data_IF_803231477687
#
_entry.id   IF_803231477687
#
_cell.length_a   1.000
_cell.length_b   1.000
_cell.length_c   1.000
_cell.angle_alpha   90.00
_cell.angle_beta   90.00
_cell.angle_gamma   90.00
#
_symmetry.space_group_name_H-M   'P 1'
#
loop_
_entity.id
_entity.type
_entity.pdbx_description
1 polymer ?
#
# COMPACT_ATOMS: atom_id res chain seq x y z
N UNK A 1 15.47 -50.18 -7.52
CA UNK A 1 15.83 -49.57 -8.07
C UNK A 1 15.93 -48.18 -8.72
N UNK A 2 17.23 -47.00 -8.45
CA UNK A 2 18.80 -47.02 -9.05
C UNK A 2 18.31 -46.72 -10.48
N UNK A 3 18.48 -45.65 -11.40
CA UNK A 3 19.63 -44.60 -11.24
C UNK A 3 19.17 -43.44 -11.01
N UNK A 4 19.98 -42.13 -10.78
CA UNK A 4 21.38 -41.52 -10.93
C UNK A 4 21.49 -41.16 -12.46
N UNK A 5 22.21 -40.13 -12.92
CA UNK A 5 22.82 -38.64 -12.14
C UNK A 5 22.94 -38.26 -13.43
N UNK A 6 23.50 -36.81 -13.41
CA UNK A 6 24.45 -35.66 -13.61
C UNK A 6 24.22 -34.35 -13.75
N UNK A 7 25.00 -33.73 -13.57
CA UNK A 7 25.48 -32.08 -12.88
C UNK A 7 26.35 -31.65 -14.18
N UNK A 8 26.31 -31.05 -14.39
CA UNK A 8 27.28 -30.03 -14.75
C UNK A 8 27.48 -28.52 -14.27
N UNK A 9 28.54 -28.63 -13.64
CA UNK A 9 29.11 -27.44 -12.63
C UNK A 9 30.29 -26.59 -13.94
N UNK A 10 29.91 -25.21 -13.57
CA UNK A 10 30.79 -24.07 -14.40
C UNK A 10 31.24 -23.33 -13.53
N UNK A 11 32.88 -23.15 -13.09
CA UNK A 11 32.86 -22.21 -12.08
C UNK A 11 33.83 -21.05 -13.27
N UNK A 12 33.64 -19.50 -12.56
CA UNK A 12 34.00 -19.01 -13.54
C UNK A 12 34.23 -17.64 -12.80
N UNK A 13 35.65 -17.33 -12.07
CA UNK A 13 36.57 -16.55 -11.72
C UNK A 13 36.80 -15.38 -11.19
N UNK A 14 36.93 -14.87 -9.68
CA UNK A 14 37.08 -13.57 -9.29
C UNK A 14 37.86 -12.67 -10.36
N UNK A 15 37.76 -11.71 -10.36
CA UNK A 15 38.20 -10.19 -10.28
C UNK A 15 37.65 -9.39 -9.09
N UNK A 16 39.10 -8.68 -8.18
CA UNK A 16 38.81 -8.20 -7.05
C UNK A 16 39.59 -6.94 -7.81
N UNK A 17 39.76 -6.12 -7.87
CA UNK A 17 40.82 -4.83 -7.80
C UNK A 17 40.38 -3.79 -6.99
N UNK A 18 40.76 -3.67 -6.06
CA UNK A 18 41.17 -2.23 -5.14
C UNK A 18 41.99 -1.80 -5.31
N UNK A 19 41.76 -0.53 -5.76
CA UNK A 19 43.27 0.69 -5.91
C UNK A 19 42.50 1.95 -5.00
N UNK A 20 42.98 1.67 -3.52
CA UNK A 20 43.12 2.72 -2.81
C UNK A 20 44.70 3.66 -3.16
N UNK A 21 44.23 4.73 -3.49
CA UNK A 21 45.36 5.66 -3.24
C UNK A 21 44.86 7.06 -2.36
N UNK A 22 45.60 7.71 -1.53
CA UNK A 22 45.44 9.01 -0.70
C UNK A 22 46.32 9.80 -1.44
N UNK A 23 45.02 11.38 -1.87
CA UNK A 23 46.27 12.68 -2.06
C UNK A 23 45.49 13.41 -1.78
N UNK A 24 46.29 14.84 -1.35
CA UNK A 24 45.98 15.76 -0.24
C UNK A 24 45.36 16.65 -1.33
N UNK A 25 45.22 17.44 -0.36
CA UNK A 25 44.08 18.57 0.07
C UNK A 25 44.81 19.49 -1.22
N UNK A 26 44.14 20.25 -2.23
CA UNK A 26 44.58 21.70 -2.73
C UNK A 26 43.08 22.19 -2.58
N UNK A 27 42.78 23.37 -1.96
CA UNK A 27 42.23 24.54 -1.69
C UNK A 27 42.06 25.15 -3.17
N UNK A 28 40.93 26.16 -2.56
CA UNK A 28 40.02 26.76 -4.22
C UNK A 28 40.71 27.41 -4.74
N UNK A 29 40.11 27.93 -5.88
CA UNK A 29 40.16 29.61 -6.46
C UNK A 29 38.64 29.66 -6.53
N UNK A 30 38.30 31.39 -5.96
CA UNK A 30 37.18 31.46 -6.72
C UNK A 30 37.32 31.81 -8.56
N UNK A 31 36.11 31.13 -9.45
CA UNK A 31 35.49 31.52 -10.75
C UNK A 31 34.26 31.56 -10.73
N UNK A 32 33.95 32.86 -10.83
CA UNK A 32 32.80 33.84 -11.44
C UNK A 32 31.37 33.32 -11.87
N UNK A 33 30.31 34.59 -11.65
CA UNK A 33 29.25 34.43 -12.36
C UNK A 33 27.66 33.92 -11.82
N UNK A 34 27.06 34.22 -12.23
CA UNK A 34 25.89 35.45 -11.28
C UNK A 34 24.60 34.60 -11.31
N UNK A 35 23.66 35.11 -10.79
CA UNK A 35 22.33 33.94 -10.06
C UNK A 35 21.65 33.70 -10.82
N UNK A 36 21.79 31.91 -11.18
CA UNK A 36 20.69 31.50 -12.20
C UNK A 36 19.29 31.55 -11.20
N UNK A 37 18.13 32.30 -12.05
CA UNK A 37 16.81 32.07 -11.82
C UNK A 37 16.72 30.26 -11.05
N UNK A 38 15.87 30.09 -10.09
CA UNK A 38 15.40 29.16 -9.48
C UNK A 38 14.52 28.28 -10.64
N UNK A 39 14.21 27.04 -11.64
CA UNK A 39 13.20 27.04 -12.04
C UNK A 39 12.21 26.55 -11.46
N UNK A 40 11.37 26.30 -11.93
CA UNK A 40 9.63 25.86 -11.82
C UNK A 40 9.99 24.50 -10.50
N UNK A 41 9.20 24.14 -9.44
CA UNK A 41 9.19 23.03 -8.70
C UNK A 41 8.05 22.21 -9.58
N UNK A 42 9.03 21.04 -10.90
CA UNK A 42 8.53 19.84 -11.25
C UNK A 42 8.01 18.83 -10.50
N UNK A 43 6.46 18.60 -10.12
CA UNK A 43 6.13 17.53 -9.16
C UNK A 43 7.00 16.39 -9.45
N UNK A 44 7.46 15.91 -8.52
CA UNK A 44 8.17 14.24 -8.55
C UNK A 44 7.53 13.39 -9.42
N UNK A 45 8.56 13.16 -10.24
CA UNK A 45 7.56 11.64 -10.79
C UNK A 45 7.17 10.36 -10.15
N UNK A 46 7.73 10.58 -8.92
CA UNK A 46 7.42 9.10 -7.75
C UNK A 46 5.62 9.69 -7.93
N UNK A 47 5.06 10.69 -7.45
CA UNK A 47 4.07 11.16 -7.31
C UNK A 47 3.13 10.92 -8.30
N UNK A 48 3.40 10.69 -9.99
CA UNK A 48 2.30 10.63 -10.17
C UNK A 48 2.14 9.26 -11.05
N UNK A 49 3.17 8.55 -10.81
CA UNK A 49 3.63 7.49 -11.22
C UNK A 49 2.77 6.47 -9.71
N UNK A 50 2.30 6.91 -8.34
CA UNK A 50 1.59 6.47 -7.59
C UNK A 50 0.13 6.54 -7.58
N UNK A 51 -0.48 8.22 -8.36
CA UNK A 51 -1.36 8.18 -8.39
C UNK A 51 -1.97 7.19 -9.99
N UNK A 52 -1.52 7.17 -10.51
CA UNK A 52 -1.88 6.06 -11.96
C UNK A 52 -1.92 5.36 -11.55
N UNK A 53 -1.13 4.18 -10.62
CA UNK A 53 -0.70 2.74 -10.03
C UNK A 53 -2.56 2.68 -9.57
N UNK A 54 -2.85 3.85 -8.80
CA UNK A 54 -4.44 3.83 -8.11
C UNK A 54 -5.61 3.56 -8.96
N UNK A 55 -5.53 4.66 -9.88
CA UNK A 55 -6.07 4.94 -10.79
C UNK A 55 -6.74 3.62 -11.35
N UNK A 56 -5.77 2.94 -12.12
CA UNK A 56 -5.67 1.62 -12.40
C UNK A 56 -5.84 1.40 -11.47
N UNK A 57 -5.97 0.54 -10.19
CA UNK A 57 -6.39 -0.38 -9.26
C UNK A 57 -7.52 -0.55 -9.36
N UNK A 58 -8.53 1.02 -9.61
CA UNK A 58 -9.65 1.50 -9.46
C UNK A 58 -10.32 0.95 -10.81
N UNK A 59 -10.09 1.09 -11.39
CA UNK A 59 -10.31 0.25 -13.20
C UNK A 59 -10.64 -0.98 -12.90
N UNK A 60 -9.33 -1.40 -12.44
CA UNK A 60 -9.86 -3.13 -12.58
C UNK A 60 -10.46 -3.35 -11.69
N UNK A 61 -11.07 -3.37 -10.58
CA UNK A 61 -11.64 -2.95 -9.30
C UNK A 61 -13.12 -3.34 -10.63
N UNK A 62 -13.52 -2.11 -11.01
CA UNK A 62 -14.77 -1.93 -11.70
C UNK A 62 -14.99 -3.32 -12.59
N UNK A 63 -13.96 -3.18 -13.55
CA UNK A 63 -13.71 -4.64 -14.95
C UNK A 63 -14.50 -5.46 -13.93
N UNK A 64 -13.49 -6.00 -12.74
CA UNK A 64 -14.12 -7.24 -12.33
C UNK A 64 -14.82 -7.53 -11.58
N UNK A 65 -15.89 -6.26 -10.87
CA UNK A 65 -16.65 -6.30 -10.36
C UNK A 65 -18.01 -6.11 -11.41
N UNK A 66 -17.65 -5.80 -12.67
CA UNK A 66 -18.86 -6.00 -13.65
C UNK A 66 -18.71 -7.39 -14.49
N UNK A 67 -17.75 -7.82 -14.16
CA UNK A 67 -17.56 -9.30 -14.63
C UNK A 67 -18.42 -10.17 -13.93
N UNK A 68 -17.88 -10.03 -12.73
CA UNK A 68 -18.52 -10.91 -11.30
C UNK A 68 -19.98 -10.83 -11.42
N UNK A 69 -20.48 -9.80 -11.09
CA UNK A 69 -21.89 -9.08 -11.34
C UNK A 69 -22.75 -9.45 -12.36
N UNK A 70 -22.03 -9.70 -13.42
CA UNK A 70 -22.70 -10.18 -14.84
C UNK A 70 -23.29 -9.25 -15.30
N UNK A 71 -23.25 -8.22 -15.38
CA UNK A 71 -24.26 -7.02 -15.16
C UNK A 71 -24.03 -6.68 -16.72
N UNK A 72 -25.89 -6.38 -17.03
CA UNK A 72 -26.05 -6.81 -18.67
C UNK A 72 -26.58 -5.04 -19.16
N UNK A 73 -26.72 -4.94 -20.35
CA UNK A 73 -26.78 -3.95 -21.28
C UNK A 73 -28.28 -3.30 -20.58
N UNK A 74 -29.00 -4.03 -20.17
CA UNK A 74 -30.81 -3.12 -19.34
C UNK A 74 -29.74 -2.61 -18.15
N UNK A 75 -28.72 -3.19 -17.33
CA UNK A 75 -28.05 -2.48 -15.87
C UNK A 75 -26.63 -1.39 -16.22
N UNK A 76 -26.59 -1.28 -17.98
CA UNK A 76 -25.42 -0.03 -17.64
C UNK A 76 -25.64 1.42 -17.41
N UNK A 77 -26.50 1.98 -17.25
CA UNK A 77 -26.97 3.31 -16.37
C UNK A 77 -26.58 3.24 -15.34
N UNK A 78 -27.23 2.86 -13.84
CA UNK A 78 -26.97 2.49 -13.01
C UNK A 78 -25.31 1.52 -12.44
N UNK A 79 -25.12 0.91 -13.57
CA UNK A 79 -23.69 0.60 -13.17
C UNK A 79 -22.98 1.27 -13.68
N UNK A 80 -22.88 2.34 -14.51
CA UNK A 80 -22.02 3.29 -14.56
C UNK A 80 -21.92 4.31 -13.83
N UNK A 81 -23.32 4.91 -13.33
CA UNK A 81 -23.54 5.75 -11.68
C UNK A 81 -22.38 5.21 -10.80
N UNK A 82 -22.51 3.68 -10.43
CA UNK A 82 -22.06 3.25 -9.44
C UNK A 82 -20.45 3.02 -9.93
N UNK A 83 -19.53 2.98 -10.82
CA UNK A 83 -18.55 2.75 -11.44
C UNK A 83 -17.96 4.39 -11.48
N UNK A 84 -18.64 5.27 -11.84
CA UNK A 84 -18.16 6.57 -11.82
C UNK A 84 -18.06 7.50 -9.91
N UNK A 85 -19.00 7.09 -9.57
CA UNK A 85 -18.86 7.15 -7.72
C UNK A 85 -17.76 6.24 -7.70
N UNK A 86 -17.20 5.00 -7.53
CA UNK A 86 -15.84 4.32 -7.58
C UNK A 86 -14.74 5.38 -8.00
N UNK A 87 -14.49 5.85 -8.86
CA UNK A 87 -13.48 6.86 -9.63
C UNK A 87 -13.28 8.09 -8.88
N UNK A 88 -14.93 8.93 -8.48
CA UNK A 88 -14.99 9.88 -8.00
C UNK A 88 -13.93 9.73 -6.65
N UNK A 89 -14.62 9.10 -5.61
CA UNK A 89 -13.91 8.66 -4.42
C UNK A 89 -12.49 8.32 -4.21
N UNK A 90 -12.39 7.78 -5.21
CA UNK A 90 -10.44 7.64 -5.66
C UNK A 90 -9.70 8.54 -5.76
N UNK A 91 -10.23 9.67 -6.71
CA UNK A 91 -9.75 10.57 -6.83
C UNK A 91 -9.75 11.92 -5.54
N UNK A 92 -10.59 11.91 -5.32
CA UNK A 92 -10.59 12.51 -3.67
C UNK A 92 -10.27 12.35 -2.73
N UNK A 93 -9.99 10.80 -2.39
CA UNK A 93 -8.94 10.38 -1.37
C UNK A 93 -7.71 10.65 -1.68
N UNK A 94 -7.00 10.27 -3.02
CA UNK A 94 -5.77 10.72 -3.11
C UNK A 94 -5.44 12.14 -3.11
N UNK A 95 -6.14 13.32 -3.78
CA UNK A 95 -6.54 14.61 -3.38
C UNK A 95 -5.94 14.68 -2.13
N UNK A 96 -6.77 13.90 -0.99
CA UNK A 96 -6.67 14.65 0.48
C UNK A 96 -5.34 13.85 0.79
N UNK A 97 -5.20 12.68 0.82
CA UNK A 97 -3.79 12.42 0.86
C UNK A 97 -2.53 12.72 0.28
N UNK A 98 -2.72 13.40 -0.72
CA UNK A 98 -1.74 14.24 -1.06
C UNK A 98 -1.08 15.71 -0.98
N UNK A 99 -2.71 16.28 -0.43
CA UNK A 99 -2.99 17.48 0.10
C UNK A 99 -2.45 17.76 2.14
N UNK A 100 -2.60 16.49 2.63
CA UNK A 100 -1.65 16.38 3.98
C UNK A 100 -0.64 15.96 4.36
N UNK A 101 -0.43 14.88 2.88
CA UNK A 101 1.63 14.53 3.06
C UNK A 101 2.16 16.04 2.91
N UNK A 102 1.80 16.76 1.75
CA UNK A 102 2.56 17.99 1.46
C UNK A 102 2.46 18.90 2.80
N UNK A 103 1.69 18.97 3.31
CA UNK A 103 1.49 20.37 4.73
C UNK A 103 1.93 19.48 6.30
N UNK A 104 1.48 18.56 6.21
CA UNK A 104 2.06 17.44 7.40
C UNK A 104 3.44 18.05 8.20
N UNK A 105 4.74 17.89 7.70
CA UNK A 105 5.96 18.29 8.46
C UNK A 105 5.73 19.63 8.38
N UNK A 106 5.17 20.51 8.72
CA UNK A 106 4.28 22.18 9.11
C UNK A 106 3.73 22.43 9.55
N UNK A 107 2.34 21.31 9.94
CA UNK A 107 1.58 21.22 11.03
C UNK A 107 1.98 20.63 12.65
N UNK A 108 1.50 21.51 14.15
CA UNK A 108 2.09 21.19 14.95
C UNK A 108 0.58 20.28 15.08
N UNK A 109 1.18 19.75 16.44
CA UNK A 109 0.27 18.16 16.84
C UNK A 109 -1.41 18.49 16.56
N UNK A 110 -2.15 19.16 17.39
CA UNK A 110 -3.55 19.58 17.35
C UNK A 110 -4.04 20.01 15.46
N UNK A 111 -3.14 20.28 14.88
CA UNK A 111 -3.69 20.23 13.47
C UNK A 111 -3.29 18.93 12.70
N UNK A 112 -2.25 18.10 13.30
CA UNK A 112 -2.26 17.20 12.29
C UNK A 112 -3.20 16.04 12.84
N UNK A 113 -3.93 16.38 13.79
CA UNK A 113 -4.74 15.12 14.50
C UNK A 113 -5.77 15.86 13.93
N UNK A 114 -6.24 17.30 13.70
CA UNK A 114 -7.42 17.41 12.92
C UNK A 114 -7.30 17.58 11.18
N UNK A 115 -6.13 17.51 10.91
CA UNK A 115 -6.29 16.86 9.31
C UNK A 115 -6.44 15.23 9.00
N UNK A 116 -6.22 14.36 10.06
CA UNK A 116 -6.61 13.43 10.04
C UNK A 116 -8.13 12.97 10.48
N UNK A 117 -8.84 13.55 11.37
CA UNK A 117 -9.97 13.39 11.80
C UNK A 117 -10.46 14.24 9.92
N UNK A 118 -10.22 14.67 9.28
CA UNK A 118 -10.67 15.30 8.28
C UNK A 118 -10.48 14.11 6.81
N UNK A 119 -9.39 13.83 6.93
CA UNK A 119 -9.42 12.48 6.18
C UNK A 119 -10.39 11.10 6.26
N UNK A 120 -10.51 11.08 7.53
CA UNK A 120 -11.55 10.34 8.12
C UNK A 120 -12.99 10.36 7.79
N UNK A 121 -13.52 11.78 7.96
CA UNK A 121 -14.55 11.95 7.28
C UNK A 121 -15.13 12.12 5.43
N UNK A 122 -13.82 12.27 5.18
CA UNK A 122 -13.63 12.68 3.78
C UNK A 122 -14.36 11.17 3.45
N UNK A 123 -13.43 9.60 3.80
CA UNK A 123 -13.48 8.40 3.77
C UNK A 123 -15.40 8.09 3.96
N UNK A 124 -15.75 8.42 5.33
CA UNK A 124 -16.97 8.20 5.37
C UNK A 124 -18.44 8.46 4.18
N UNK A 125 -17.29 10.27 4.17
CA UNK A 125 -18.70 10.62 2.95
C UNK A 125 -18.75 9.61 1.94
N UNK A 126 -17.24 9.41 1.03
CA UNK A 126 -17.21 8.85 0.28
C UNK A 126 -17.86 7.29 0.40
N UNK A 127 -17.66 6.81 1.43
CA UNK A 127 -18.47 5.22 1.38
C UNK A 127 -20.00 5.51 1.38
N UNK A 128 -20.58 6.75 2.30
CA UNK A 128 -22.22 7.15 1.50
C UNK A 128 -22.68 7.22 0.50
N UNK A 129 -21.91 7.87 -0.46
CA UNK A 129 -21.86 8.12 -1.53
C UNK A 129 -22.39 6.67 -2.35
N UNK A 130 -21.05 5.40 -2.10
CA UNK A 130 -20.99 4.23 -2.68
C UNK A 130 -22.18 3.71 -2.60
N UNK A 131 -22.21 3.67 -1.09
CA UNK A 131 -23.45 2.75 -1.04
C UNK A 131 -24.65 3.20 -1.55
N UNK A 132 -25.25 4.33 -1.45
CA UNK A 132 -26.41 5.46 -2.48
C UNK A 132 -26.65 4.39 -3.84
N UNK A 133 -25.33 4.92 -4.30
CA UNK A 133 -24.92 4.64 -5.58
C UNK A 133 -24.91 2.69 -6.07
N UNK A 134 -24.42 1.41 -4.85
CA UNK A 134 -25.23 0.76 -5.09
C UNK A 134 -26.19 0.25 -4.70
N UNK A 135 -26.81 0.77 -4.08
CA UNK A 135 -28.34 1.07 -3.71
C UNK A 135 -29.43 0.85 -5.29
N UNK A 136 -28.64 1.82 -5.50
CA UNK A 136 -29.42 1.88 -7.41
C UNK A 136 -29.14 1.10 -8.01
N UNK A 137 -27.93 0.64 -7.86
CA UNK A 137 -27.61 -0.16 -8.52
C UNK A 137 -28.34 -1.79 -8.60
N UNK A 138 -28.46 -2.12 -6.62
CA UNK A 138 -29.14 -3.45 -6.30
C UNK A 138 -30.34 -3.22 -6.83
N UNK A 139 -31.03 -2.54 -6.71
CA UNK A 139 -32.77 -2.45 -7.27
C UNK A 139 -32.77 -3.25 -8.38
N UNK A 140 -31.75 -2.89 -9.60
CA UNK A 140 -32.09 -3.83 -10.87
C UNK A 140 -31.57 -4.60 -11.02
N UNK A 141 -30.42 -5.40 -9.96
CA UNK A 141 -30.12 -6.75 -10.02
C UNK A 141 -31.22 -7.73 -10.14
N UNK A 142 -31.18 -9.04 -10.81
CA UNK A 142 -31.63 -9.89 -10.90
C UNK A 142 -31.71 -10.71 -9.30
N UNK A 143 -32.22 -11.58 -9.34
CA UNK A 143 -32.01 -12.42 -8.04
C UNK A 143 -31.01 -13.17 -8.00
N UNK A 144 -30.05 -13.68 -8.84
CA UNK A 144 -29.15 -14.82 -8.90
C UNK A 144 -27.66 -13.74 -9.02
N UNK A 145 -28.12 -12.43 -9.26
CA UNK A 145 -26.90 -11.13 -9.34
C UNK A 145 -26.60 -10.60 -8.02
N UNK A 146 -28.22 -10.30 -7.11
CA UNK A 146 -28.05 -10.39 -5.97
C UNK A 146 -27.53 -11.52 -4.92
N UNK A 147 -27.61 -12.51 -5.40
CA UNK A 147 -27.28 -13.03 -4.34
C UNK A 147 -25.67 -12.96 -4.60
N UNK A 148 -24.93 -12.79 -5.41
CA UNK A 148 -23.87 -13.06 -5.76
C UNK A 148 -22.86 -11.92 -5.28
N UNK A 149 -23.56 -10.45 -5.19
CA UNK A 149 -23.26 -9.33 -4.51
C UNK A 149 -23.08 -9.49 -2.98
N UNK A 150 -24.21 -10.06 -2.54
CA UNK A 150 -24.51 -10.25 -0.90
C UNK A 150 -23.31 -11.17 -0.53
N UNK A 151 -23.21 -12.39 -0.87
CA UNK A 151 -21.82 -13.09 -0.84
C UNK A 151 -20.50 -12.49 -0.59
N UNK A 152 -20.04 -11.64 -2.00
CA UNK A 152 -19.22 -11.00 -1.67
C UNK A 152 -18.91 -10.07 -0.40
N UNK A 153 -19.98 -9.48 0.19
CA UNK A 153 -19.97 -8.30 1.32
C UNK A 153 -19.92 -9.30 2.48
N UNK A 154 -20.75 -10.62 2.56
CA UNK A 154 -20.54 -11.24 3.84
C UNK A 154 -19.68 -12.02 4.05
N UNK A 155 -18.74 -12.47 2.90
CA UNK A 155 -17.70 -13.09 3.23
C UNK A 155 -16.52 -11.94 2.84
N UNK A 156 -16.08 -10.89 2.94
CA UNK A 156 -14.66 -10.14 2.69
C UNK A 156 -13.51 -10.43 2.98
N UNK A 157 -13.25 -11.54 3.29
CA UNK A 157 -12.23 -12.82 3.11
C UNK A 157 -12.35 -13.82 2.75
N UNK A 158 -12.83 -13.97 0.99
CA UNK A 158 -12.51 -15.69 0.42
C UNK A 158 -11.17 -16.21 1.17
N UNK A 159 -11.74 -17.55 1.22
CA UNK A 159 -11.02 -18.59 2.14
C UNK A 159 -9.68 -17.99 2.11
N UNK A 160 -8.79 -18.21 3.27
CA UNK A 160 -7.60 -17.49 3.38
C UNK A 160 -6.97 -18.22 2.75
N UNK A 161 -5.88 -17.86 2.04
CA UNK A 161 -4.57 -18.61 1.65
C UNK A 161 -3.91 -18.71 3.07
N UNK A 162 -4.01 -18.32 4.12
CA UNK A 162 -3.32 -18.99 5.26
C UNK A 162 -2.99 -20.54 5.24
N UNK A 163 -1.94 -20.81 4.33
CA UNK A 163 -1.50 -22.01 4.25
C UNK A 163 -0.50 -21.98 5.89
N UNK A 164 -0.40 -23.43 6.30
CA UNK A 164 0.22 -22.99 7.92
C UNK A 164 1.38 -23.08 8.07
N UNK A 165 1.01 -21.40 9.17
CA UNK A 165 2.60 -21.62 9.52
C UNK A 165 3.04 -22.18 9.98
N UNK A 166 4.08 -23.19 9.43
CA UNK A 166 4.37 -24.64 9.84
C UNK A 166 5.42 -23.72 11.30
N UNK A 167 5.14 -24.01 12.74
CA UNK A 167 5.58 -23.99 13.37
C UNK A 167 7.23 -24.37 13.63
N UNK A 168 8.27 -23.05 13.93
CA UNK A 168 9.43 -23.27 13.91
C UNK A 168 10.27 -23.94 15.49
N UNK A 169 9.35 -25.32 15.57
CA UNK A 169 10.19 -25.79 17.23
C UNK A 169 11.62 -26.20 16.91
N UNK A 170 12.50 -25.65 17.73
CA UNK A 170 13.61 -26.08 17.78
C UNK A 170 14.49 -24.83 18.66
N UNK A 171 14.69 -25.18 19.69
CA UNK A 171 15.52 -24.08 20.74
C UNK A 171 15.59 -24.60 22.29
N UNK A 172 16.03 -26.36 22.79
CA UNK A 172 16.10 -26.55 23.90
C UNK A 172 17.11 -26.16 24.43
N UNK A 173 16.92 -25.42 25.65
CA UNK A 173 18.02 -25.53 26.54
C UNK A 173 19.16 -24.20 26.63
N UNK A 174 19.03 -23.74 27.81
CA UNK A 174 19.60 -24.00 29.19
C UNK A 174 19.18 -23.11 30.38
N UNK A 175 18.22 -24.33 30.99
CA UNK A 175 18.20 -23.85 32.73
C UNK A 175 19.58 -23.36 32.99
N UNK A 176 19.46 -22.72 33.85
CA UNK A 176 20.57 -22.43 35.03
C UNK A 176 19.57 -21.03 36.36
N UNK A 177 18.73 -21.27 36.67
CA UNK A 177 18.97 -20.60 37.91
C UNK A 177 19.80 -22.22 39.34
N UNK A 178 20.25 -21.25 39.98
CA UNK A 178 19.82 -21.42 41.57
C UNK A 178 19.76 -20.18 42.81
N UNK A 179 18.87 -20.01 43.09
CA UNK A 179 18.50 -20.09 44.67
C UNK A 179 19.89 -19.28 44.85
N UNK A 180 19.70 -17.87 45.75
CA UNK A 180 20.07 -17.74 47.14
C UNK A 180 19.06 -16.69 47.94
N UNK A 181 19.24 -17.04 48.60
CA UNK A 181 17.89 -16.37 49.85
C UNK A 181 19.14 -15.41 50.64
N UNK A 182 17.73 -14.69 51.46
CA UNK A 182 18.03 -14.16 52.93
C UNK A 182 18.50 -12.14 52.37
N UNK A 183 17.32 -11.70 53.01
CA UNK A 183 16.80 -10.69 53.84
C UNK A 183 17.26 -9.47 54.36
N UNK A 184 16.82 -7.98 54.43
CA UNK A 184 15.13 -8.56 55.85
C UNK A 184 15.61 -7.15 56.47
N UNK A 185 14.54 -5.88 56.26
CA UNK A 185 14.36 -4.61 57.63
C UNK A 185 14.14 -3.73 56.33
N UNK A 186 12.92 -3.26 56.24
CA UNK A 186 12.66 -2.53 57.88
C UNK A 186 12.97 -1.02 57.73
N UNK A 187 11.60 0.06 57.27
CA UNK A 187 12.06 1.75 57.98
C UNK A 187 11.12 2.47 57.11
#
# INVERSE_FOLDING_TARGET
MKTMLRSLTMPALLSFALVAGPALAQQGTPTTAPAAQKPPTATPAAAQDHGQKHADAVERRITDLHTQLKITDAQAKPWDAFAQTMRDNARKADEAFRDRAQKLSTMNAPDAMKSYADLTQTHADNMKKLSSAFDDLYAVLTPDQKQIADAMYRNPGGPKAGGPHKGGKGGKGSKSAPTSASSSASG
#
